data_IF_145117231961
#
_entry.id   IF_145117231961
#
_cell.length_a   1.000
_cell.length_b   1.000
_cell.length_c   1.000
_cell.angle_alpha   90.00
_cell.angle_beta   90.00
_cell.angle_gamma   90.00
#
_symmetry.space_group_name_H-M   'P 1'
#
loop_
_entity.id
_entity.type
_entity.pdbx_description
1 polymer ?
#
# COMPACT_ATOMS: atom_id res chain seq x y z
N UNK A 1 19.47 16.90 -23.48
CA UNK A 1 18.06 16.44 -23.27
C UNK A 1 18.02 15.97 -21.72
N UNK A 2 16.81 16.42 -20.76
CA UNK A 2 16.79 16.49 -19.63
C UNK A 2 15.56 15.74 -19.38
N UNK A 3 14.98 15.06 -18.51
CA UNK A 3 13.87 14.53 -18.00
C UNK A 3 13.44 16.03 -16.90
N UNK A 4 11.55 16.08 -17.26
CA UNK A 4 11.02 16.43 -16.54
C UNK A 4 10.86 15.42 -15.69
N UNK A 5 11.27 15.27 -14.27
CA UNK A 5 10.62 14.58 -13.36
C UNK A 5 9.27 15.21 -13.26
N UNK A 6 8.67 13.85 -13.22
CA UNK A 6 7.30 13.50 -13.29
C UNK A 6 7.30 13.58 -11.82
N UNK A 7 6.08 14.80 -11.01
CA UNK A 7 6.26 14.08 -9.76
C UNK A 7 5.54 12.58 -9.86
N UNK A 8 5.49 12.53 -8.25
CA UNK A 8 5.51 11.26 -7.75
C UNK A 8 4.09 11.24 -8.46
N UNK A 9 3.07 10.67 -9.35
CA UNK A 9 1.80 11.23 -9.52
C UNK A 9 0.97 9.83 -7.86
N UNK A 10 1.91 9.37 -7.99
CA UNK A 10 1.61 8.15 -7.23
C UNK A 10 1.62 8.08 -5.00
N UNK A 11 2.25 9.37 -5.25
CA UNK A 11 3.01 9.55 -4.01
C UNK A 11 2.01 10.50 -2.90
N UNK A 12 1.94 10.35 -1.65
CA UNK A 12 1.05 10.32 -0.95
C UNK A 12 0.16 11.66 -1.13
N UNK A 13 -0.88 11.92 -1.16
CA UNK A 13 -1.80 13.18 -1.29
C UNK A 13 -1.58 14.35 -0.97
N UNK A 14 -1.46 14.14 0.90
CA UNK A 14 -0.72 14.95 1.83
C UNK A 14 0.34 15.11 1.68
N UNK A 15 1.11 14.64 2.14
CA UNK A 15 2.61 15.21 1.90
C UNK A 15 3.51 14.86 0.27
N UNK A 16 3.25 14.11 -0.63
CA UNK A 16 4.12 13.78 -1.77
C UNK A 16 5.05 12.79 -1.49
N UNK A 17 5.19 12.24 -0.74
CA UNK A 17 5.87 10.92 -0.17
C UNK A 17 5.72 10.10 -0.80
N UNK A 18 6.42 8.92 -1.61
CA UNK A 18 5.83 7.90 -1.95
C UNK A 18 5.88 6.65 -0.54
N UNK A 19 5.03 6.02 -0.65
CA UNK A 19 5.02 5.06 0.04
C UNK A 19 5.78 4.08 0.51
N UNK A 20 5.81 3.35 1.33
CA UNK A 20 6.68 2.54 2.05
C UNK A 20 6.21 0.99 2.00
N UNK A 21 6.44 -0.09 2.05
CA UNK A 21 6.15 -1.07 1.72
C UNK A 21 6.36 -1.50 3.22
N UNK A 22 5.49 -2.58 4.05
CA UNK A 22 5.21 -2.72 5.36
C UNK A 22 4.70 -4.18 5.31
N UNK A 23 5.57 -4.92 6.06
CA UNK A 23 5.43 -6.54 5.92
C UNK A 23 4.91 -6.86 7.26
N UNK A 24 3.83 -7.81 7.68
CA UNK A 24 3.75 -8.17 8.45
C UNK A 24 3.70 -9.88 8.41
N UNK A 25 3.78 -10.42 9.66
CA UNK A 25 3.73 -12.32 9.25
C UNK A 25 2.61 -12.26 10.51
N UNK A 26 1.76 -13.47 9.41
CA UNK A 26 0.00 -13.83 10.28
C UNK A 26 0.52 -15.88 10.19
N UNK A 27 0.10 -15.86 11.29
CA UNK A 27 -0.28 -17.13 11.47
C UNK A 27 -1.59 -17.64 11.40
N UNK A 28 -1.92 -18.94 11.09
CA UNK A 28 -3.63 -19.32 10.67
C UNK A 28 -3.18 -20.88 11.20
N UNK A 29 -3.79 -21.03 12.02
CA UNK A 29 -3.68 -22.66 12.45
C UNK A 29 -4.62 -23.38 11.90
N UNK A 30 -4.59 -24.30 11.25
CA UNK A 30 -6.02 -25.49 10.62
C UNK A 30 -6.29 -26.29 11.39
N UNK A 31 -7.52 -26.83 12.18
CA UNK A 31 -7.49 -27.31 12.57
C UNK A 31 -7.44 -28.74 12.54
N UNK A 32 -8.03 -29.26 10.88
CA UNK A 32 -8.20 -29.95 9.99
C UNK A 32 -7.42 -30.71 9.79
N UNK A 33 -5.76 -30.30 10.17
CA UNK A 33 -4.55 -30.69 9.38
C UNK A 33 -3.52 -30.50 10.69
N UNK A 34 -3.81 -29.99 11.85
CA UNK A 34 -3.18 -29.57 13.19
C UNK A 34 -2.19 -28.88 12.65
N UNK A 35 -1.91 -27.82 11.66
CA UNK A 35 -0.54 -27.17 11.33
C UNK A 35 -0.96 -25.81 11.26
N UNK A 36 0.27 -25.06 11.83
CA UNK A 36 0.04 -23.50 11.57
C UNK A 36 0.64 -23.30 10.42
N UNK A 37 0.22 -22.47 9.43
CA UNK A 37 0.59 -21.94 8.43
C UNK A 37 1.16 -20.48 8.83
N UNK A 38 2.62 -20.01 8.22
CA UNK A 38 2.85 -18.78 8.49
C UNK A 38 2.62 -17.71 6.86
N UNK A 39 1.97 -16.95 7.06
CA UNK A 39 1.85 -16.01 5.71
C UNK A 39 2.10 -14.67 6.14
N UNK A 40 2.83 -14.06 5.08
CA UNK A 40 3.81 -12.77 5.27
C UNK A 40 2.48 -12.18 4.15
N UNK A 41 2.29 -10.71 4.90
CA UNK A 41 1.53 -9.89 4.38
C UNK A 41 2.04 -8.75 3.92
N UNK A 42 1.38 -7.64 3.38
CA UNK A 42 2.05 -6.65 2.95
C UNK A 42 1.60 -5.34 2.64
N UNK A 43 1.89 -4.30 3.00
CA UNK A 43 0.79 -3.22 2.56
C UNK A 43 1.48 -1.84 2.25
N UNK A 44 1.20 -1.15 1.62
CA UNK A 44 1.45 0.67 1.00
C UNK A 44 1.22 1.39 2.55
N UNK A 45 1.68 2.57 2.95
CA UNK A 45 1.35 3.13 3.60
C UNK A 45 2.47 4.60 3.73
N UNK A 46 1.78 5.91 3.78
CA UNK A 46 2.68 6.87 3.80
C UNK A 46 3.40 6.59 5.08
N UNK A 47 4.44 7.03 4.90
CA UNK A 47 5.80 7.28 5.68
C UNK A 47 5.30 8.21 7.21
N UNK A 48 4.16 9.05 6.83
CA UNK A 48 3.85 10.01 8.13
C UNK A 48 2.59 9.27 8.43
N UNK A 49 1.82 8.09 7.87
CA UNK A 49 0.80 7.30 8.32
C UNK A 49 -0.64 8.43 7.97
N UNK A 50 -0.72 9.12 7.20
CA UNK A 50 -1.46 9.57 6.37
C UNK A 50 -2.59 8.54 5.85
N UNK A 51 -2.45 7.63 4.76
CA UNK A 51 -3.02 7.08 4.27
C UNK A 51 -2.34 5.36 4.53
N UNK A 52 -2.80 4.29 3.92
CA UNK A 52 -2.55 3.03 4.31
C UNK A 52 -3.46 2.19 3.26
N UNK A 53 -3.02 0.90 2.66
CA UNK A 53 -3.59 0.25 2.16
C UNK A 53 -3.88 -1.23 2.99
N UNK A 54 -4.82 -1.59 2.58
CA UNK A 54 -5.50 -2.88 3.22
C UNK A 54 -4.11 -3.87 3.19
N UNK A 55 -4.11 -5.28 3.85
CA UNK A 55 -2.98 -6.16 4.27
C UNK A 55 -3.40 -7.23 2.75
N UNK A 56 -2.10 -7.33 2.00
CA UNK A 56 -2.43 -8.24 1.03
C UNK A 56 -1.45 -9.17 1.02
N UNK A 57 -1.46 -10.37 0.19
CA UNK A 57 -0.18 -11.72 -0.03
C UNK A 57 0.46 -11.00 -0.49
N UNK A 58 0.58 -10.46 -1.51
CA UNK A 58 1.46 -9.82 -2.42
C UNK A 58 1.74 -8.40 -2.66
N UNK A 59 3.09 -7.85 -3.02
CA UNK A 59 2.74 -6.39 -2.52
C UNK A 59 2.02 -5.64 -4.06
N UNK A 60 1.73 -6.27 -5.22
CA UNK A 60 1.95 -5.67 -6.62
C UNK A 60 0.01 -4.84 -5.25
N UNK A 61 -0.40 -6.13 -5.08
CA UNK A 61 -2.09 -5.94 -4.67
C UNK A 61 -1.89 -4.44 -3.91
N UNK A 62 -1.68 -4.36 -3.28
CA UNK A 62 -1.24 -3.04 -2.47
C UNK A 62 -0.48 -1.85 -3.04
N UNK A 63 0.12 -1.92 -4.26
CA UNK A 63 0.22 -1.16 -5.14
C UNK A 63 -0.66 -0.17 -6.05
N UNK A 64 -2.02 -1.54 -6.71
CA UNK A 64 -2.80 -1.14 -7.07
C UNK A 64 -4.14 -0.38 -6.36
N UNK A 65 -4.26 -0.99 -4.82
CA UNK A 65 -4.64 -0.13 -3.89
C UNK A 65 -4.39 1.14 -3.68
N UNK A 66 -2.95 1.51 -3.44
CA UNK A 66 -2.71 2.40 -3.43
C UNK A 66 -2.87 3.96 -4.20
N UNK A 67 -2.80 3.05 -5.54
CA UNK A 67 -2.84 4.09 -6.94
C UNK A 67 -4.20 4.58 -6.72
N UNK A 68 -5.65 3.66 -6.71
CA UNK A 68 -6.76 3.81 -6.21
C UNK A 68 -7.09 4.93 -4.93
N UNK A 69 -6.01 4.74 -3.89
CA UNK A 69 -6.80 5.95 -2.14
C UNK A 69 -6.31 6.91 -2.69
N UNK A 70 -5.17 7.04 -4.19
CA UNK A 70 -4.47 8.31 -4.83
C UNK A 70 -5.60 9.39 -5.53
N UNK A 71 -5.92 8.25 -6.58
CA UNK A 71 -6.95 9.03 -7.22
C UNK A 71 -7.84 9.42 -6.68
N UNK A 72 -8.72 8.45 -5.98
CA UNK A 72 -10.08 8.86 -4.86
C UNK A 72 -9.67 10.35 -4.40
N UNK A 73 -8.03 10.45 -3.41
CA UNK A 73 -8.19 11.84 -2.89
C UNK A 73 -8.56 12.84 -3.99
N UNK A 74 -7.58 12.30 -5.03
CA UNK A 74 -7.50 13.77 -5.75
C UNK A 74 -8.75 14.09 -6.52
N UNK A 75 -9.58 13.22 -6.58
CA UNK A 75 -11.09 13.49 -7.38
C UNK A 75 -11.60 14.49 -5.94
N UNK A 76 -11.79 13.79 -4.88
CA UNK A 76 -12.08 14.50 -3.57
C UNK A 76 -11.21 15.96 -3.73
N UNK A 77 -10.81 16.52 -3.83
CA UNK A 77 -9.96 17.76 -3.68
C UNK A 77 -10.42 18.91 -5.27
N UNK A 78 -10.97 17.67 -6.55
CA UNK A 78 -10.99 18.50 -7.75
C UNK A 78 -12.80 19.05 -7.65
N UNK A 79 -12.83 19.87 -7.68
CA UNK A 79 -14.18 20.48 -7.89
C UNK A 79 -14.36 21.17 -8.93
#
# INVERSE_FOLDING_TARGET
MWFKRKRNEYGCPMCGRLPVIKGAETRKYHESRKVTTKLTVYRLQCPRGHIATSWFSYPAYASIQWKQLVDEYKKKDTK
#
